data_IF_551751245262
#
_entry.id   IF_551751245262
#
_cell.length_a   1.000
_cell.length_b   1.000
_cell.length_c   1.000
_cell.angle_alpha   90.00
_cell.angle_beta   90.00
_cell.angle_gamma   90.00
#
_symmetry.space_group_name_H-M   'P 1'
#
loop_
_entity.id
_entity.type
_entity.pdbx_description
1 polymer ?
#
# COMPACT_ATOMS: atom_id res chain seq x y z
N UNK A 1 -21.26 45.72 27.17
CA UNK A 1 -22.55 45.47 27.58
C UNK A 1 -23.62 44.18 26.66
N UNK A 2 -24.45 43.95 27.68
CA UNK A 2 -25.46 42.73 27.47
C UNK A 2 -24.79 41.62 26.78
N UNK A 3 -24.89 40.37 27.34
CA UNK A 3 -25.42 39.62 28.18
C UNK A 3 -26.95 39.06 27.66
N UNK A 4 -26.92 38.31 26.97
CA UNK A 4 -28.39 37.72 27.58
C UNK A 4 -28.30 36.10 27.34
N UNK A 5 -28.29 35.66 28.78
CA UNK A 5 -28.82 33.94 28.82
C UNK A 5 -30.56 33.76 28.39
N UNK A 6 -30.47 32.05 28.10
CA UNK A 6 -31.53 31.40 28.09
C UNK A 6 -31.48 30.29 28.52
N UNK A 7 -31.95 29.97 29.68
CA UNK A 7 -31.79 28.65 30.24
C UNK A 7 -33.38 27.98 29.43
N UNK A 8 -33.31 26.38 29.78
CA UNK A 8 -34.37 25.40 29.82
C UNK A 8 -34.88 24.49 28.28
N UNK A 9 -34.61 23.65 29.13
CA UNK A 9 -36.06 22.22 28.68
C UNK A 9 -34.99 21.02 28.49
N UNK A 10 -35.59 20.10 29.72
CA UNK A 10 -35.22 19.16 30.32
C UNK A 10 -36.38 18.26 30.25
N UNK A 11 -36.73 17.05 29.45
CA UNK A 11 -38.21 16.11 29.63
C UNK A 11 -37.59 15.41 29.20
N UNK A 12 -37.75 14.54 30.85
CA UNK A 12 -37.89 13.30 31.06
C UNK A 12 -39.52 12.45 30.10
N UNK A 13 -39.21 11.89 30.05
CA UNK A 13 -40.85 10.48 29.65
C UNK A 13 -40.47 9.05 29.85
N UNK A 14 -40.83 8.83 31.56
CA UNK A 14 -40.96 7.97 32.04
C UNK A 14 -42.38 7.05 31.30
N UNK A 15 -42.25 6.20 30.91
CA UNK A 15 -43.65 5.00 30.77
C UNK A 15 -43.47 3.92 31.24
N UNK A 16 -44.25 3.23 32.03
CA UNK A 16 -44.35 2.66 33.02
C UNK A 16 -45.12 1.13 32.40
N UNK A 17 -44.32 0.40 33.24
CA UNK A 17 -45.00 -1.09 33.06
C UNK A 17 -46.82 -1.20 33.95
N UNK A 18 -47.56 -2.10 32.81
CA UNK A 18 -48.64 -2.49 33.10
C UNK A 18 -48.61 -4.26 33.52
N UNK A 19 -48.82 -5.04 34.27
CA UNK A 19 -48.81 -6.14 34.74
C UNK A 19 -49.69 -6.39 34.52
N UNK A 20 -50.41 -7.54 34.38
CA UNK A 20 -51.88 -8.40 35.73
C UNK A 20 -53.14 -8.86 34.82
N UNK A 21 -53.17 -9.50 34.53
CA UNK A 21 -54.64 -9.88 34.46
C UNK A 21 -55.38 -11.20 34.02
N UNK A 22 -55.25 -12.54 34.63
CA UNK A 22 -55.66 -13.93 34.35
C UNK A 22 -56.88 -14.46 34.65
N UNK A 23 -57.33 -15.17 34.15
CA UNK A 23 -58.88 -15.78 34.39
C UNK A 23 -58.94 -17.16 33.35
N UNK A 24 -59.07 -17.86 34.55
CA UNK A 24 -59.84 -19.47 33.84
C UNK A 24 -60.73 -20.30 32.98
N UNK A 25 -60.74 -20.84 32.20
CA UNK A 25 -62.00 -21.81 32.33
C UNK A 25 -61.35 -22.49 31.29
N UNK A 26 -61.94 -23.96 32.03
CA UNK A 26 -61.36 -25.48 31.12
C UNK A 26 -62.20 -25.34 30.33
N UNK A 27 -61.78 -26.33 29.38
CA UNK A 27 -62.57 -27.77 28.55
C UNK A 27 -61.67 -28.56 27.89
N UNK A 28 -61.33 -30.06 28.60
CA UNK A 28 -60.74 -30.96 27.84
C UNK A 28 -60.95 -31.00 26.25
N UNK A 29 -59.42 -31.72 25.83
CA UNK A 29 -59.89 -32.38 24.51
C UNK A 29 -58.51 -33.09 24.27
N UNK A 30 -58.76 -34.16 24.85
CA UNK A 30 -57.12 -35.35 24.53
C UNK A 30 -56.94 -35.28 22.62
N UNK A 31 -55.77 -35.12 22.86
CA UNK A 31 -55.35 -35.60 21.34
C UNK A 31 -53.99 -35.65 20.88
N UNK A 32 -53.32 -37.21 21.52
CA UNK A 32 -52.00 -36.76 21.32
C UNK A 32 -51.18 -36.42 19.73
N UNK A 33 -50.15 -35.15 20.19
CA UNK A 33 -49.55 -35.13 18.85
C UNK A 33 -47.79 -35.33 19.18
N UNK A 34 -47.04 -35.93 18.55
CA UNK A 34 -45.66 -36.44 18.49
C UNK A 34 -45.15 -35.20 18.37
N UNK A 35 -44.41 -34.35 19.36
CA UNK A 35 -43.87 -33.58 19.31
C UNK A 35 -42.57 -34.23 18.39
N UNK A 36 -42.07 -33.89 17.27
CA UNK A 36 -41.09 -33.76 16.13
C UNK A 36 -40.33 -32.37 16.77
N UNK A 37 -39.95 -32.20 17.51
CA UNK A 37 -38.54 -30.94 18.24
C UNK A 37 -37.67 -31.52 16.96
N UNK A 38 -37.65 -30.78 15.77
CA UNK A 38 -37.15 -30.66 15.05
C UNK A 38 -36.05 -29.20 15.36
N UNK A 39 -35.10 -29.58 16.27
CA UNK A 39 -33.86 -28.59 16.34
C UNK A 39 -33.30 -28.27 15.24
N UNK A 40 -33.89 -27.23 14.50
CA UNK A 40 -32.86 -26.23 13.78
C UNK A 40 -31.89 -25.91 14.37
N UNK A 41 -30.58 -26.69 14.64
CA UNK A 41 -29.14 -26.18 14.86
C UNK A 41 -29.11 -25.17 14.24
N UNK A 42 -29.66 -23.97 14.47
CA UNK A 42 -29.16 -22.48 14.47
C UNK A 42 -27.44 -22.68 14.12
N UNK A 43 -26.72 -22.64 12.90
CA UNK A 43 -25.29 -22.67 13.25
C UNK A 43 -25.13 -21.55 13.29
N UNK A 44 -24.33 -21.26 14.46
CA UNK A 44 -23.77 -19.69 15.16
C UNK A 44 -23.49 -19.35 13.69
N UNK A 45 -23.25 -18.11 13.05
CA UNK A 45 -22.59 -17.42 11.86
C UNK A 45 -21.32 -16.66 13.06
N UNK A 46 -20.32 -17.21 11.92
CA UNK A 46 -19.01 -16.56 12.60
C UNK A 46 -18.89 -15.09 11.66
N UNK A 47 -18.80 -13.99 12.62
CA UNK A 47 -18.26 -12.56 11.47
C UNK A 47 -16.75 -12.54 12.13
N UNK A 48 -16.30 -12.28 10.65
CA UNK A 48 -14.87 -11.81 10.44
C UNK A 48 -14.56 -10.69 9.53
N UNK A 49 -14.01 -9.92 10.26
CA UNK A 49 -13.65 -8.49 10.51
C UNK A 49 -12.32 -8.58 9.23
N UNK A 50 -12.33 -7.56 8.06
CA UNK A 50 -11.21 -7.72 7.45
C UNK A 50 -10.88 -6.58 6.64
N UNK A 51 -9.28 -6.00 7.20
CA UNK A 51 -8.91 -4.80 6.74
C UNK A 51 -7.76 -4.66 5.57
N UNK A 52 -7.80 -4.44 5.09
CA UNK A 52 -7.00 -3.79 3.14
C UNK A 52 -7.00 -2.49 2.88
N UNK A 53 -6.07 -2.34 2.11
CA UNK A 53 -6.16 -1.19 1.21
C UNK A 53 -6.53 -1.31 -0.06
N UNK A 54 -6.77 -2.43 -0.95
CA UNK A 54 -7.96 -2.54 -1.82
C UNK A 54 -9.47 -2.45 -1.59
N UNK A 55 -9.37 -0.96 -1.61
CA UNK A 55 -10.56 0.05 -1.49
C UNK A 55 -11.04 1.40 -2.23
N UNK A 56 -11.61 1.65 -2.49
CA UNK A 56 -11.89 2.85 -3.08
C UNK A 56 -11.48 3.27 -4.92
N UNK A 57 -10.89 3.93 -5.15
CA UNK A 57 -9.66 3.63 -6.24
C UNK A 57 -8.92 2.77 -6.96
N UNK A 58 -8.23 1.87 -5.57
CA UNK A 58 -7.25 1.17 -5.68
C UNK A 58 -7.98 0.05 -6.84
N UNK A 59 -7.20 -0.25 -8.06
CA UNK A 59 -7.64 -1.20 -8.83
C UNK A 59 -7.94 -2.85 -8.30
N UNK A 60 -7.12 -3.20 -7.78
CA UNK A 60 -7.91 -4.78 -6.66
C UNK A 60 -8.99 -3.75 -6.17
N UNK A 61 -9.56 -3.02 -5.68
CA UNK A 61 -11.02 -3.17 -4.87
C UNK A 61 -12.18 -4.00 -5.16
N UNK A 62 -12.63 -4.23 -6.63
CA UNK A 62 -13.71 -4.79 -7.27
C UNK A 62 -13.33 -6.39 -6.94
N UNK A 63 -12.34 -6.65 -7.66
CA UNK A 63 -12.08 -7.80 -7.61
C UNK A 63 -11.58 -8.22 -6.03
N UNK A 64 -11.23 -7.57 -5.37
CA UNK A 64 -11.30 -8.45 -4.09
C UNK A 64 -12.44 -8.68 -3.11
N UNK A 65 -13.49 -7.51 -3.73
CA UNK A 65 -14.62 -7.57 -3.08
C UNK A 65 -15.80 -8.78 -3.54
N UNK A 66 -15.66 -9.04 -5.04
CA UNK A 66 -16.35 -10.21 -5.75
C UNK A 66 -15.05 -11.59 -5.14
N UNK A 67 -14.00 -11.85 -4.65
CA UNK A 67 -13.70 -12.56 -4.17
C UNK A 67 -13.71 -13.28 -2.54
N UNK A 68 -14.29 -12.05 -1.62
CA UNK A 68 -15.07 -11.82 -0.31
C UNK A 68 -16.32 -12.56 -0.47
N UNK A 69 -17.04 -11.97 -1.43
CA UNK A 69 -18.49 -12.32 -1.67
C UNK A 69 -18.37 -13.73 -2.32
N UNK A 70 -17.67 -14.03 -3.24
CA UNK A 70 -17.60 -15.62 -3.42
C UNK A 70 -17.31 -16.92 -2.46
N UNK A 71 -16.39 -16.10 -1.56
CA UNK A 71 -15.87 -16.95 -0.58
C UNK A 71 -17.19 -17.52 0.60
N UNK A 72 -18.14 -16.37 1.10
CA UNK A 72 -18.90 -16.30 1.87
C UNK A 72 -20.42 -17.05 1.49
N UNK A 73 -20.79 -17.14 -0.56
CA UNK A 73 -21.75 -17.91 -0.97
C UNK A 73 -21.21 -19.60 -1.08
N UNK A 74 -19.47 -19.84 -0.61
CA UNK A 74 -18.88 -21.18 -0.41
C UNK A 74 -19.10 -21.51 1.02
N UNK A 75 -18.99 -20.39 1.51
CA UNK A 75 -18.92 -20.79 3.47
C UNK A 75 -20.41 -20.75 3.54
N UNK A 76 -21.49 -20.49 3.96
CA UNK A 76 -22.57 -20.58 4.37
C UNK A 76 -22.38 -20.77 6.17
N UNK A 77 -22.80 -19.63 6.65
CA UNK A 77 -22.13 -19.72 8.39
C UNK A 77 -20.97 -18.76 8.40
N UNK A 78 -20.34 -18.14 7.38
CA UNK A 78 -18.99 -17.28 7.83
C UNK A 78 -19.49 -15.96 7.01
N UNK A 79 -19.86 -14.60 7.80
CA UNK A 79 -20.03 -13.51 7.15
C UNK A 79 -18.96 -12.58 7.06
N UNK A 80 -18.41 -11.71 6.57
CA UNK A 80 -17.20 -10.72 5.88
C UNK A 80 -17.94 -9.67 6.13
N UNK A 81 -16.80 -8.77 6.76
CA UNK A 81 -17.50 -7.26 7.25
C UNK A 81 -15.95 -6.86 6.57
N UNK A 82 -16.31 -6.16 5.57
CA UNK A 82 -15.09 -5.30 4.72
C UNK A 82 -14.91 -4.13 5.31
N UNK A 83 -13.84 -3.59 6.29
CA UNK A 83 -13.62 -2.68 6.21
C UNK A 83 -12.63 -2.07 5.83
N UNK A 84 -12.40 -2.32 4.67
CA UNK A 84 -10.79 -1.95 3.91
C UNK A 84 -11.06 -0.23 3.57
N UNK A 85 -9.79 0.53 3.71
CA UNK A 85 -9.77 1.83 3.35
C UNK A 85 -8.63 1.97 2.35
N UNK A 86 -9.18 2.72 1.30
CA UNK A 86 -7.66 3.23 0.21
C UNK A 86 -6.28 3.86 0.77
N UNK A 87 -5.87 2.97 0.40
CA UNK A 87 -3.80 3.69 0.63
C UNK A 87 -3.75 5.39 1.16
N UNK A 88 -4.59 6.13 0.70
CA UNK A 88 -4.00 7.13 0.22
C UNK A 88 -4.29 8.14 1.71
N UNK A 89 -2.90 8.58 1.82
CA UNK A 89 -3.12 9.63 3.20
C UNK A 89 -2.50 9.19 4.36
N UNK A 90 -2.07 7.46 4.45
CA UNK A 90 -1.58 6.98 5.59
C UNK A 90 -2.98 6.55 6.46
N UNK A 91 -4.17 7.15 5.92
CA UNK A 91 -5.31 6.30 6.68
C UNK A 91 -5.14 4.92 7.35
N UNK A 92 -4.74 4.01 6.36
CA UNK A 92 -4.50 2.61 6.82
C UNK A 92 -4.04 2.72 7.86
N UNK A 93 -2.51 3.26 8.07
CA UNK A 93 -1.31 3.18 8.76
C UNK A 93 -2.22 3.79 10.46
N UNK A 94 -2.96 4.85 10.73
CA UNK A 94 -3.66 5.12 11.38
C UNK A 94 -4.93 4.51 11.99
N UNK A 95 -5.42 4.22 11.04
CA UNK A 95 -6.76 2.82 11.45
C UNK A 95 -5.95 1.49 12.16
N UNK A 96 -4.90 1.05 11.39
CA UNK A 96 -4.84 -0.84 11.87
C UNK A 96 -4.07 -0.08 13.22
N UNK A 97 -3.18 1.32 13.60
CA UNK A 97 -2.64 1.40 14.96
C UNK A 97 -3.62 1.95 15.87
N UNK A 98 -4.86 2.45 15.31
CA UNK A 98 -5.96 2.42 16.66
C UNK A 98 -6.47 1.23 16.75
N UNK A 99 -6.84 0.71 15.94
CA UNK A 99 -7.49 -0.52 15.83
C UNK A 99 -7.22 -1.67 17.05
N UNK A 100 -5.93 -1.42 16.90
CA UNK A 100 -5.02 -2.63 18.03
C UNK A 100 -4.44 -1.89 19.26
N UNK A 101 -4.54 -0.82 18.96
CA UNK A 101 -4.16 0.18 20.57
C UNK A 101 -5.58 0.23 21.36
N UNK A 102 -6.84 -0.07 20.94
CA UNK A 102 -7.91 -0.48 21.49
C UNK A 102 -8.83 -1.80 21.67
N UNK A 103 -7.68 -2.54 21.45
CA UNK A 103 -8.43 -4.25 21.16
C UNK A 103 -9.48 -4.21 20.19
N UNK A 104 -9.93 -3.86 19.54
CA UNK A 104 -10.39 -4.36 18.26
C UNK A 104 -9.72 -4.35 17.08
N UNK A 105 -8.84 -5.59 17.07
CA UNK A 105 -7.90 -5.65 16.26
C UNK A 105 -8.82 -6.56 14.92
N UNK A 106 -8.20 -6.52 13.74
CA UNK A 106 -9.27 -7.00 12.22
C UNK A 106 -8.80 -8.29 12.59
N UNK A 107 -9.72 -9.36 12.25
CA UNK A 107 -9.32 -10.99 11.96
C UNK A 107 -8.12 -11.24 10.87
N UNK A 108 -8.70 -10.56 9.64
CA UNK A 108 -7.62 -10.68 9.21
C UNK A 108 -6.99 -9.05 7.97
N UNK A 109 -5.71 -8.94 7.79
CA UNK A 109 -5.89 -8.05 7.36
C UNK A 109 -4.51 -7.96 6.48
N UNK A 110 -4.51 -6.99 5.03
CA UNK A 110 -3.50 -6.96 4.05
C UNK A 110 -2.70 -5.71 4.58
N UNK A 111 -1.51 -5.90 5.48
CA UNK A 111 -1.24 -4.80 5.69
C UNK A 111 0.65 -4.65 5.21
N UNK A 112 1.30 -3.34 5.66
CA UNK A 112 2.83 -3.17 5.15
C UNK A 112 3.40 -4.13 6.70
N UNK A 113 4.30 -4.90 6.38
CA UNK A 113 5.44 -5.76 6.81
C UNK A 113 6.55 -5.38 6.79
N UNK A 114 6.46 -4.25 7.20
CA UNK A 114 7.79 -2.59 7.40
C UNK A 114 7.96 -2.70 8.98
N UNK A 115 8.72 -1.53 9.54
CA UNK A 115 8.44 -0.70 10.17
C UNK A 115 7.20 -0.88 11.28
N UNK A 116 6.12 -0.14 10.02
CA UNK A 116 4.91 -0.28 10.71
C UNK A 116 4.54 -1.80 11.57
N UNK A 117 4.84 -2.70 10.55
CA UNK A 117 4.10 -3.75 11.57
C UNK A 117 5.36 -4.62 12.35
N UNK A 118 6.42 -3.70 13.14
CA UNK A 118 6.77 -4.38 14.33
C UNK A 118 6.39 -4.16 15.43
N UNK A 119 5.88 -2.97 15.72
CA UNK A 119 4.83 -3.02 17.30
C UNK A 119 4.14 -3.76 17.50
N UNK A 120 3.19 -4.18 16.30
CA UNK A 120 2.00 -5.03 16.56
C UNK A 120 2.62 -6.81 16.91
N UNK A 121 3.88 -6.87 16.10
CA UNK A 121 4.71 -8.28 16.01
C UNK A 121 5.42 -8.46 17.48
N UNK A 122 5.78 -7.43 18.05
CA UNK A 122 6.63 -7.57 18.94
C UNK A 122 5.82 -7.35 20.07
N UNK A 123 4.50 -7.30 20.25
CA UNK A 123 3.56 -7.13 21.09
C UNK A 123 2.59 -8.49 21.01
N UNK A 124 3.34 -9.71 20.15
CA UNK A 124 2.32 -11.21 20.24
C UNK A 124 0.85 -10.87 19.54
N UNK A 125 0.65 -9.39 18.50
CA UNK A 125 -1.09 -9.40 18.54
C UNK A 125 -1.20 -10.07 16.79
N UNK A 126 -0.07 -10.61 16.35
CA UNK A 126 -0.21 -11.59 14.98
C UNK A 126 0.28 -12.60 15.02
N UNK A 127 -0.06 -13.69 14.49
CA UNK A 127 0.39 -15.09 14.22
C UNK A 127 1.59 -15.07 13.45
N UNK A 128 2.57 -16.01 14.01
CA UNK A 128 3.60 -16.62 13.10
C UNK A 128 2.87 -17.34 12.29
N UNK A 129 3.19 -17.61 10.92
CA UNK A 129 1.81 -18.48 9.97
C UNK A 129 2.85 -19.72 9.69
N UNK A 130 3.93 -19.52 9.94
CA UNK A 130 4.87 -21.27 9.52
C UNK A 130 4.49 -21.93 10.80
N UNK A 131 3.69 -21.52 12.33
CA UNK A 131 3.85 -22.30 13.06
C UNK A 131 1.83 -22.51 13.47
N UNK A 132 1.27 -21.66 12.45
CA UNK A 132 -0.06 -21.90 12.67
C UNK A 132 -0.44 -22.95 11.85
N UNK A 133 -1.03 -23.92 12.81
CA UNK A 133 -2.02 -24.80 12.41
C UNK A 133 -3.08 -24.28 11.47
N UNK A 134 -3.32 -25.53 10.29
CA UNK A 134 -4.41 -25.06 8.87
C UNK A 134 -3.69 -24.24 8.22
N UNK A 135 -2.49 -23.11 8.24
CA UNK A 135 -1.96 -22.23 7.39
C UNK A 135 -1.13 -22.67 6.27
N UNK A 136 -1.60 -22.36 4.67
CA UNK A 136 -1.39 -22.76 3.89
C UNK A 136 -0.57 -21.83 3.16
N UNK A 137 0.72 -22.41 3.25
CA UNK A 137 2.22 -21.41 2.86
C UNK A 137 3.20 -22.27 1.45
N UNK A 138 2.33 -22.92 1.06
CA UNK A 138 3.06 -23.67 -0.12
C UNK A 138 3.06 -23.40 -1.59
N UNK A 139 3.69 -23.25 -2.34
CA UNK A 139 3.30 -22.63 -3.82
C UNK A 139 3.99 -20.86 -3.76
N UNK A 140 4.48 -20.52 -2.92
CA UNK A 140 5.28 -18.66 -2.95
C UNK A 140 6.15 -18.97 -3.71
N UNK A 141 6.16 -18.02 -4.41
CA UNK A 141 7.96 -17.82 -5.12
C UNK A 141 9.10 -16.98 -3.86
N UNK A 142 10.31 -16.49 -4.75
CA UNK A 142 11.19 -15.78 -3.40
C UNK A 142 10.69 -14.81 -2.74
N UNK A 143 9.40 -14.47 -2.74
CA UNK A 143 8.79 -13.28 -2.07
C UNK A 143 8.19 -13.74 -1.22
N UNK A 144 7.48 -14.88 -0.53
CA UNK A 144 7.75 -15.31 0.74
C UNK A 144 9.01 -14.99 1.71
N UNK A 145 10.21 -15.59 1.13
CA UNK A 145 11.40 -15.14 2.37
C UNK A 145 11.72 -13.45 2.66
N UNK A 146 11.15 -12.31 1.34
CA UNK A 146 11.39 -11.57 1.63
C UNK A 146 10.61 -11.54 3.28
N UNK A 147 9.48 -11.94 3.45
CA UNK A 147 8.49 -11.24 4.58
C UNK A 147 9.13 -11.69 6.16
N UNK A 148 10.37 -12.11 5.91
CA UNK A 148 10.99 -12.77 7.29
C UNK A 148 11.45 -11.56 7.93
N UNK A 149 11.14 -11.67 8.99
CA UNK A 149 11.78 -10.40 10.09
C UNK A 149 12.86 -11.11 10.39
N UNK A 150 13.40 -10.01 11.11
CA UNK A 150 14.97 -10.30 11.97
C UNK A 150 15.54 -11.63 12.28
N UNK A 151 14.32 -12.32 12.93
CA UNK A 151 14.74 -13.11 14.10
C UNK A 151 14.34 -14.69 12.93
N UNK A 152 13.74 -14.91 12.08
CA UNK A 152 13.59 -15.73 10.58
C UNK A 152 12.08 -15.94 11.11
N UNK A 153 11.40 -15.32 11.28
CA UNK A 153 9.96 -15.78 11.71
C UNK A 153 9.13 -15.03 10.36
N UNK A 154 8.05 -15.36 9.85
CA UNK A 154 7.29 -15.15 8.81
C UNK A 154 5.60 -14.66 9.32
N UNK A 155 5.38 -13.18 9.29
CA UNK A 155 3.94 -12.89 9.87
C UNK A 155 2.79 -12.74 9.20
N UNK A 156 3.69 -12.32 7.90
CA UNK A 156 2.79 -11.63 6.66
C UNK A 156 3.03 -12.65 5.74
N UNK A 157 2.11 -12.93 4.64
CA UNK A 157 2.12 -13.83 3.23
C UNK A 157 1.70 -12.81 2.50
N UNK A 158 2.55 -12.43 1.54
CA UNK A 158 2.64 -11.66 0.29
C UNK A 158 1.71 -12.03 -0.72
N UNK A 159 0.72 -11.12 -1.09
CA UNK A 159 -0.01 -11.11 -2.37
C UNK A 159 0.81 -10.58 -3.41
N UNK A 160 1.52 -10.05 -3.92
CA UNK A 160 2.29 -9.50 -4.83
C UNK A 160 3.76 -8.56 -5.04
N UNK A 161 4.71 -8.39 -5.36
CA UNK A 161 5.71 -7.59 -5.27
C UNK A 161 5.48 -6.09 -6.16
N UNK A 162 6.15 -5.09 -6.01
CA UNK A 162 5.91 -4.07 -6.44
C UNK A 162 7.50 -3.79 -7.10
N UNK A 163 7.48 -2.84 -8.14
CA UNK A 163 8.58 -2.21 -8.16
C UNK A 163 8.65 -0.32 -8.09
N UNK A 164 9.42 0.31 -8.37
CA UNK A 164 9.22 1.84 -8.40
C UNK A 164 10.80 1.83 -10.19
N UNK A 165 9.81 3.12 -10.46
CA UNK A 165 10.41 3.18 -11.92
C UNK A 165 10.59 4.60 -12.38
N UNK A 166 10.90 5.15 -13.03
CA UNK A 166 10.64 6.07 -13.96
C UNK A 166 9.98 5.66 -15.16
N UNK A 167 8.55 6.16 -14.90
CA UNK A 167 7.69 6.10 -16.14
C UNK A 167 7.74 6.99 -17.32
N UNK A 168 7.92 6.83 -18.18
CA UNK A 168 8.40 7.42 -19.35
C UNK A 168 7.15 7.43 -20.75
N UNK A 169 6.40 8.54 -20.90
CA UNK A 169 5.85 8.89 -22.09
C UNK A 169 6.74 8.86 -23.69
N UNK A 170 6.44 7.29 -24.24
CA UNK A 170 7.68 7.40 -25.04
C UNK A 170 6.61 8.01 -26.22
N UNK A 171 5.84 8.34 -26.28
CA UNK A 171 4.84 9.47 -27.41
C UNK A 171 5.70 10.39 -27.68
N UNK A 172 5.95 11.22 -26.49
CA UNK A 172 6.19 13.11 -26.02
C UNK A 172 8.17 12.65 -26.24
N UNK A 173 8.69 11.65 -26.07
CA UNK A 173 9.92 11.20 -26.48
C UNK A 173 10.41 11.50 -27.84
N UNK A 174 9.57 10.95 -28.34
CA UNK A 174 9.39 10.47 -30.44
C UNK A 174 9.28 11.81 -30.69
N UNK A 175 7.95 12.55 -30.54
CA UNK A 175 7.72 13.81 -30.81
C UNK A 175 8.81 14.92 -30.91
N UNK A 176 9.43 14.97 -29.49
CA UNK A 176 10.20 15.99 -29.76
C UNK A 176 12.25 15.71 -30.00
N UNK A 177 11.95 14.60 -30.36
CA UNK A 177 13.34 13.73 -30.70
C UNK A 177 14.17 13.65 -29.78
N UNK A 178 13.85 12.98 -28.43
CA UNK A 178 14.92 12.67 -27.04
C UNK A 178 14.53 11.34 -27.21
N UNK A 179 16.00 11.09 -26.58
CA UNK A 179 15.93 10.40 -26.32
C UNK A 179 15.79 9.67 -25.29
N UNK A 180 15.61 7.94 -24.92
CA UNK A 180 15.27 7.70 -23.59
C UNK A 180 16.30 7.55 -22.33
N UNK A 181 15.91 7.91 -21.62
CA UNK A 181 16.78 8.37 -20.00
C UNK A 181 17.63 7.25 -19.19
N UNK A 182 18.41 6.21 -20.84
CA UNK A 182 19.54 5.16 -19.83
C UNK A 182 20.45 5.25 -19.19
N UNK A 183 21.46 6.50 -19.17
CA UNK A 183 22.00 7.05 -18.16
C UNK A 183 21.55 8.12 -17.74
N UNK A 184 22.78 8.91 -16.84
CA UNK A 184 22.38 9.91 -15.79
C UNK A 184 22.35 10.94 -16.66
N UNK A 185 23.67 11.50 -17.52
CA UNK A 185 23.71 12.15 -18.56
C UNK A 185 21.90 12.14 -19.26
N UNK A 186 21.97 11.18 -19.58
CA UNK A 186 20.64 11.25 -20.57
C UNK A 186 19.47 11.72 -20.18
N UNK A 187 19.37 11.50 -18.85
CA UNK A 187 18.24 11.76 -17.86
C UNK A 187 18.00 13.57 -17.64
N UNK A 188 19.33 13.71 -17.45
CA UNK A 188 19.43 15.60 -17.56
C UNK A 188 19.73 15.97 -18.35
N UNK A 189 19.59 15.54 -19.69
CA UNK A 189 19.58 15.94 -21.15
C UNK A 189 18.44 16.02 -21.43
N UNK A 190 17.34 14.72 -20.97
CA UNK A 190 15.62 14.90 -20.97
C UNK A 190 15.27 15.98 -20.60
N UNK A 191 15.38 16.47 -19.23
CA UNK A 191 15.06 17.51 -18.14
C UNK A 191 15.10 18.72 -19.10
N UNK A 192 16.72 19.00 -19.54
CA UNK A 192 16.69 20.20 -20.36
C UNK A 192 16.37 20.57 -21.66
N UNK A 193 15.86 19.41 -22.33
CA UNK A 193 15.54 19.13 -23.40
C UNK A 193 13.43 19.82 -22.91
N UNK A 194 13.11 19.29 -22.34
CA UNK A 194 11.71 19.74 -21.91
C UNK A 194 11.75 20.88 -21.15
N UNK A 195 12.36 21.12 -20.54
CA UNK A 195 12.14 22.26 -20.07
C UNK A 195 12.35 23.94 -21.15
N UNK A 196 12.84 23.39 -21.98
CA UNK A 196 12.69 24.75 -23.25
C UNK A 196 11.21 24.41 -24.51
N UNK A 197 10.48 23.28 -23.88
CA UNK A 197 9.05 23.04 -24.43
C UNK A 197 7.65 23.63 -23.14
N UNK A 198 6.31 23.10 -23.73
CA UNK A 198 5.48 23.31 -22.77
C UNK A 198 4.85 21.98 -21.83
N UNK A 199 6.11 20.96 -21.95
CA UNK A 199 5.94 19.65 -21.24
C UNK A 199 6.66 19.75 -20.02
N UNK A 200 6.35 19.56 -19.36
CA UNK A 200 6.90 19.23 -17.89
C UNK A 200 8.25 18.10 -17.88
N UNK A 201 8.99 18.17 -17.62
CA UNK A 201 10.11 17.23 -17.55
C UNK A 201 9.71 15.90 -16.73
N UNK A 202 9.65 16.29 -15.18
CA UNK A 202 9.08 15.47 -14.84
C UNK A 202 7.89 15.47 -13.58
N UNK A 203 6.59 15.04 -13.55
CA UNK A 203 5.85 15.27 -12.83
C UNK A 203 5.71 14.66 -11.43
N UNK A 204 6.23 15.72 -10.25
CA UNK A 204 6.66 15.76 -9.13
C UNK A 204 5.56 16.47 -8.21
N UNK A 205 5.29 16.07 -7.43
CA UNK A 205 5.17 17.11 -5.86
C UNK A 205 6.33 16.97 -5.19
N UNK A 206 6.75 18.35 -5.00
CA UNK A 206 7.87 18.26 -4.19
C UNK A 206 7.70 18.09 -2.70
N UNK A 207 6.18 18.79 -2.16
CA UNK A 207 5.71 18.90 -1.08
C UNK A 207 5.50 17.15 -0.03
N UNK A 208 4.88 16.08 -1.41
CA UNK A 208 4.90 14.65 -1.49
C UNK A 208 5.69 14.19 -1.92
N UNK A 209 7.00 13.74 -1.62
CA UNK A 209 8.07 13.68 -2.87
C UNK A 209 9.00 12.50 -2.10
N UNK A 210 7.89 11.12 -1.87
CA UNK A 210 8.54 9.67 -1.83
C UNK A 210 9.17 9.36 -2.59
N UNK A 211 9.01 8.82 -4.03
CA UNK A 211 9.62 8.53 -4.89
C UNK A 211 11.05 9.34 -5.47
N UNK A 212 10.15 10.70 -5.74
CA UNK A 212 11.36 11.32 -6.19
C UNK A 212 12.85 11.29 -4.63
N UNK A 213 12.60 11.32 -3.59
CA UNK A 213 13.62 11.18 -2.67
C UNK A 213 14.22 9.76 -2.31
N UNK A 214 13.57 8.93 -2.71
CA UNK A 214 13.99 7.48 -2.85
C UNK A 214 15.05 7.63 -4.15
N UNK A 215 14.52 7.59 -5.00
CA UNK A 215 15.01 7.38 -6.34
C UNK A 215 16.29 8.54 -6.25
N UNK A 216 16.35 9.61 -6.00
CA UNK A 216 17.31 10.50 -6.01
C UNK A 216 18.60 9.81 -4.74
N UNK A 217 17.93 9.69 -3.87
CA UNK A 217 19.03 8.75 -2.72
C UNK A 217 19.59 7.26 -3.63
N UNK A 218 18.94 6.62 -4.31
CA UNK A 218 19.79 5.63 -5.26
C UNK A 218 20.79 6.07 -6.11
N UNK A 219 20.15 7.32 -6.96
CA UNK A 219 20.68 7.86 -7.75
C UNK A 219 22.22 8.34 -7.50
N UNK A 220 21.91 8.84 -6.67
CA UNK A 220 23.75 9.88 -5.64
C UNK A 220 24.29 8.64 -5.19
N UNK A 221 23.79 7.91 -4.37
CA UNK A 221 24.79 6.58 -3.71
C UNK A 221 24.76 5.19 -4.41
N UNK A 222 24.17 4.93 -5.13
CA UNK A 222 23.62 3.28 -5.46
C UNK A 222 23.33 2.59 -4.28
N UNK A 223 23.08 1.77 -4.28
CA UNK A 223 22.08 0.16 -3.77
C UNK A 223 22.87 0.14 -2.63
N UNK A 224 24.47 -0.09 -2.17
CA UNK A 224 24.94 -0.50 -0.74
C UNK A 224 24.94 1.49 0.08
N UNK A 225 24.62 2.53 -0.47
CA UNK A 225 24.56 3.91 0.37
C UNK A 225 23.29 4.23 0.46
N UNK A 226 22.08 3.71 -0.79
CA UNK A 226 20.78 3.81 -0.61
C UNK A 226 20.05 2.55 0.93
N UNK A 227 20.76 1.54 1.08
CA UNK A 227 20.19 0.23 1.72
C UNK A 227 20.73 0.73 3.59
N UNK A 228 21.62 1.77 3.75
CA UNK A 228 21.96 2.60 4.87
C UNK A 228 20.25 2.60 5.74
N UNK A 229 20.76 2.83 7.42
CA UNK A 229 19.65 3.54 8.18
C UNK A 229 20.19 4.96 7.85
N UNK A 230 19.09 5.69 8.25
CA UNK A 230 19.75 7.29 8.77
C UNK A 230 20.04 7.37 10.15
N UNK A 231 20.24 7.05 11.04
CA UNK A 231 21.42 7.00 12.14
C UNK A 231 22.87 6.38 11.59
N UNK A 232 23.43 6.17 10.43
CA UNK A 232 24.64 6.09 9.62
C UNK A 232 25.05 7.56 8.97
N UNK A 233 23.90 8.46 9.04
CA UNK A 233 24.04 9.62 8.47
C UNK A 233 24.45 9.56 7.17
N UNK A 234 24.03 9.24 5.90
CA UNK A 234 24.41 9.06 4.83
C UNK A 234 24.62 9.98 3.58
N UNK A 235 26.05 10.38 3.78
CA UNK A 235 26.54 11.67 3.15
C UNK A 235 26.05 11.74 1.37
N UNK A 236 25.25 10.64 0.94
CA UNK A 236 24.65 10.41 -0.41
C UNK A 236 23.53 11.22 -0.54
N UNK A 237 22.54 10.53 0.71
CA UNK A 237 21.41 10.93 0.75
C UNK A 237 21.09 12.36 0.86
N UNK A 238 22.25 12.82 1.85
CA UNK A 238 22.20 14.57 1.45
C UNK A 238 22.56 15.33 0.26
N UNK A 239 23.47 14.59 -0.36
CA UNK A 239 23.80 14.73 -1.76
C UNK A 239 22.51 14.67 -2.63
N UNK A 240 21.42 13.72 -2.77
CA UNK A 240 20.44 13.23 -3.56
C UNK A 240 19.62 14.62 -3.61
N UNK A 241 19.17 15.12 -2.13
CA UNK A 241 18.24 16.03 -1.75
C UNK A 241 18.45 17.27 -2.42
N UNK A 242 19.94 17.63 -2.64
CA UNK A 242 20.52 18.60 -3.31
C UNK A 242 20.37 18.38 -4.65
N UNK A 243 20.60 17.28 -5.31
CA UNK A 243 20.39 17.36 -6.84
C UNK A 243 18.87 17.21 -7.05
N UNK A 244 18.13 17.02 -6.07
CA UNK A 244 16.55 17.40 -6.24
C UNK A 244 16.61 18.84 -6.42
N UNK A 245 17.11 20.20 -5.93
CA UNK A 245 16.97 21.54 -5.60
C UNK A 245 17.57 21.64 -7.04
N UNK A 246 18.71 21.33 -7.83
CA UNK A 246 19.78 21.77 -8.52
C UNK A 246 18.79 21.15 -9.92
N UNK A 247 17.67 20.14 -10.14
CA UNK A 247 16.90 20.13 -11.00
C UNK A 247 15.94 20.33 -10.94
N UNK A 248 14.88 20.90 -10.03
CA UNK A 248 14.08 21.89 -9.71
C UNK A 248 14.84 23.11 -10.39
N UNK A 249 15.99 23.76 -10.38
CA UNK A 249 16.24 25.13 -10.61
C UNK A 249 16.51 24.92 -11.91
N UNK A 250 16.85 23.66 -13.13
CA UNK A 250 16.64 23.38 -14.16
C UNK A 250 15.30 23.34 -14.84
N UNK A 251 14.07 23.64 -13.83
CA UNK A 251 12.86 23.32 -14.73
C UNK A 251 12.35 21.97 -14.96
N UNK A 252 13.14 21.24 -13.97
CA UNK A 252 12.20 20.03 -13.99
C UNK A 252 11.25 19.28 -13.44
N UNK A 253 10.50 20.45 -12.56
CA UNK A 253 9.39 19.75 -12.42
C UNK A 253 7.98 21.02 -12.12
N UNK A 254 7.35 20.44 -12.12
CA UNK A 254 5.83 21.83 -12.21
C UNK A 254 6.48 22.74 -11.21
N UNK A 255 5.81 24.35 -12.33
CA UNK A 255 6.04 25.13 -11.00
C UNK A 255 5.61 25.61 -9.78
N UNK A 256 4.45 24.84 -9.54
CA UNK A 256 3.75 24.86 -8.37
C UNK A 256 3.84 23.63 -7.52
N UNK A 257 5.17 22.70 -8.07
CA UNK A 257 5.47 21.46 -7.40
C UNK A 257 5.32 21.82 -5.77
N UNK A 258 5.65 22.43 -5.24
CA UNK A 258 5.79 22.93 -3.60
C UNK A 258 4.36 23.25 -2.94
N UNK A 259 3.72 22.50 -4.12
CA UNK A 259 2.00 22.98 -3.62
C UNK A 259 0.91 22.19 -3.59
N UNK A 260 1.63 21.25 -5.08
CA UNK A 260 0.47 19.95 -5.38
C UNK A 260 1.20 18.96 -4.64
N UNK A 261 -0.32 18.01 -4.59
CA UNK A 261 0.08 16.63 -3.84
C UNK A 261 0.23 15.59 -4.75
N UNK A 262 0.39 14.17 -4.92
CA UNK A 262 1.43 13.37 -5.58
C UNK A 262 -0.29 12.98 -6.71
N UNK A 263 -1.31 12.71 -6.49
CA UNK A 263 -2.63 13.06 -7.19
C UNK A 263 -2.67 13.86 -8.59
N UNK A 264 -2.35 14.93 -8.04
CA UNK A 264 -2.29 16.21 -8.82
C UNK A 264 -0.77 15.53 -10.39
N UNK A 265 -0.12 15.22 -9.36
CA UNK A 265 1.12 14.86 -10.07
C UNK A 265 1.01 14.10 -10.93
N UNK A 266 0.46 12.97 -10.74
CA UNK A 266 -0.14 11.88 -11.33
C UNK A 266 -0.98 12.56 -12.51
N UNK A 267 -1.95 13.23 -12.67
CA UNK A 267 -2.80 13.76 -13.23
C UNK A 267 -2.07 14.42 -14.28
N UNK A 268 -1.32 15.28 -13.87
CA UNK A 268 -0.57 15.88 -15.16
C UNK A 268 0.52 14.77 -16.12
N UNK A 269 0.93 13.50 -15.71
CA UNK A 269 1.51 12.41 -16.25
C UNK A 269 -0.06 12.07 -17.34
N UNK A 270 -1.24 11.58 -16.57
CA UNK A 270 -1.80 10.70 -17.25
C UNK A 270 -2.61 11.99 -18.63
N UNK A 271 -2.41 13.12 -18.20
CA UNK A 271 -2.91 14.29 -19.42
C UNK A 271 -1.86 14.53 -20.49
N UNK A 272 -0.92 13.84 -20.44
CA UNK A 272 0.41 13.77 -21.09
C UNK A 272 1.18 15.10 -21.64
N UNK A 273 1.17 16.08 -20.44
CA UNK A 273 1.49 17.35 -19.69
C UNK A 273 3.13 17.35 -19.08
N UNK A 274 3.10 15.98 -19.01
CA UNK A 274 4.36 15.34 -18.48
C UNK A 274 5.05 14.43 -19.47
N UNK A 275 6.64 14.83 -19.01
CA UNK A 275 6.95 13.37 -20.46
C UNK A 275 7.66 12.45 -19.01
N UNK A 276 8.21 12.79 -17.96
CA UNK A 276 8.24 11.43 -17.42
C UNK A 276 7.38 11.32 -15.67
N UNK A 277 7.37 10.65 -15.28
CA UNK A 277 6.97 10.51 -13.68
C UNK A 277 7.95 9.30 -13.07
N UNK A 278 8.10 9.53 -11.43
CA UNK A 278 8.68 8.37 -10.50
C UNK A 278 7.66 7.91 -10.08
N UNK A 279 7.25 6.50 -10.20
CA UNK A 279 6.11 6.11 -9.52
C UNK A 279 6.34 4.71 -9.34
N UNK A 280 5.38 3.90 -8.69
CA UNK A 280 5.19 2.46 -8.37
C UNK A 280 4.46 2.10 -9.29
N UNK A 281 4.45 0.42 -9.45
CA UNK A 281 4.09 -0.58 -10.42
C UNK A 281 2.31 -0.67 -10.37
N UNK A 282 1.83 0.17 -9.59
CA UNK A 282 0.53 -0.04 -8.80
C UNK A 282 0.10 1.42 -9.60
N UNK A 283 1.09 2.28 -10.39
CA UNK A 283 0.14 3.29 -11.46
C UNK A 283 -0.03 2.73 -12.82
N UNK A 284 -0.07 1.30 -13.04
CA UNK A 284 -0.42 0.81 -14.83
C UNK A 284 -1.72 1.10 -14.04
N UNK A 285 -2.25 0.16 -13.80
CA UNK A 285 -4.15 0.68 -13.37
C UNK A 285 -4.65 1.66 -13.83
N UNK A 286 -4.14 3.29 -13.39
CA UNK A 286 -4.53 4.20 -13.87
C UNK A 286 -4.39 4.87 -15.09
N UNK A 287 -2.80 4.37 -15.73
CA UNK A 287 -2.58 4.47 -17.11
C UNK A 287 -3.81 3.57 -18.14
N UNK A 288 -4.02 2.20 -17.85
CA UNK A 288 -4.85 1.77 -18.38
C UNK A 288 -5.92 2.91 -18.32
N UNK A 289 -6.89 2.93 -17.65
CA UNK A 289 -8.18 3.75 -17.69
C UNK A 289 -8.09 4.87 -18.31
N UNK A 290 -6.61 5.70 -18.39
CA UNK A 290 -6.25 6.74 -19.33
C UNK A 290 -6.33 6.28 -20.34
N UNK A 291 -5.98 5.60 -20.96
CA UNK A 291 -5.67 4.54 -22.23
C UNK A 291 -4.18 5.29 -22.66
N UNK A 292 -3.41 5.19 -21.72
CA UNK A 292 -1.56 5.37 -22.08
C UNK A 292 -1.21 4.11 -21.96
N UNK A 293 -1.38 2.84 -22.15
CA UNK A 293 -1.00 1.88 -21.63
C UNK A 293 0.30 1.38 -22.91
N UNK A 294 0.34 1.73 -23.88
CA UNK A 294 0.81 1.39 -24.94
C UNK A 294 1.58 2.86 -25.39
N UNK A 295 1.20 4.15 -24.47
CA UNK A 295 2.75 4.89 -24.85
C UNK A 295 3.66 5.26 -23.76
N UNK A 296 3.42 4.43 -22.76
CA UNK A 296 4.79 4.52 -21.54
C UNK A 296 5.23 2.95 -21.65
N UNK A 297 6.33 3.61 -20.91
CA UNK A 297 7.44 2.00 -20.69
C UNK A 297 8.03 2.81 -19.68
N UNK A 298 8.37 1.52 -18.58
CA UNK A 298 9.07 1.70 -17.59
C UNK A 298 10.80 1.77 -17.88
N UNK A 299 11.31 2.32 -16.88
CA UNK A 299 13.32 2.57 -17.02
C UNK A 299 13.56 2.15 -15.13
N UNK A 300 14.72 1.64 -14.89
CA UNK A 300 15.38 1.83 -13.72
C UNK A 300 15.58 3.33 -13.67
N UNK A 301 15.58 3.88 -12.07
CA UNK A 301 16.22 5.15 -12.34
C UNK A 301 17.49 5.00 -12.53
N UNK A 302 18.22 6.34 -13.63
CA UNK A 302 20.14 6.05 -13.95
C UNK A 302 20.77 6.16 -12.72
N UNK A 303 21.71 5.53 -12.48
CA UNK A 303 22.62 5.86 -11.20
C UNK A 303 23.85 6.58 -11.59
N UNK A 304 23.88 7.56 -11.06
CA UNK A 304 24.92 8.81 -10.89
C UNK A 304 26.60 8.28 -10.75
N UNK A 305 26.69 7.62 -9.15
CA UNK A 305 27.50 7.35 -8.09
C UNK A 305 28.13 6.31 -8.72
N UNK A 306 27.51 5.26 -9.46
CA UNK A 306 28.04 4.09 -10.29
C UNK A 306 27.46 3.72 -11.27
N UNK A 307 27.65 3.75 -12.71
CA UNK A 307 27.11 3.28 -14.08
C UNK A 307 26.96 2.18 -13.72
N UNK A 308 27.99 0.95 -13.36
CA UNK A 308 28.04 -0.49 -13.42
C UNK A 308 27.08 -0.69 -12.68
N UNK A 309 26.13 -0.63 -11.31
CA UNK A 309 24.82 -0.70 -10.69
C UNK A 309 23.71 -0.28 -11.79
N UNK A 310 23.69 0.16 -13.33
CA UNK A 310 22.41 0.93 -14.05
C UNK A 310 21.99 -0.46 -13.71
N UNK A 311 20.04 -0.66 -13.72
CA UNK A 311 19.13 -1.26 -13.66
C UNK A 311 18.90 -1.80 -12.24
N UNK A 312 19.81 -1.13 -11.18
CA UNK A 312 19.09 -1.30 -9.73
C UNK A 312 17.73 -0.42 -9.58
N UNK A 313 17.10 -1.15 -8.83
CA UNK A 313 15.53 -0.80 -8.44
C UNK A 313 15.28 -0.74 -6.86
N UNK A 314 14.45 0.20 -7.21
CA UNK A 314 13.38 0.34 -5.72
C UNK A 314 12.33 -0.53 -5.77
N UNK A 315 12.02 -1.17 -4.91
CA UNK A 315 11.08 -2.52 -5.16
C UNK A 315 11.24 -3.89 -3.82
N UNK A 316 9.99 -4.75 -4.18
CA UNK A 316 10.09 -6.00 -3.29
C UNK A 316 8.34 -6.49 -2.77
N UNK A 317 8.60 -7.06 -1.89
CA UNK A 317 7.30 -7.32 -1.20
C UNK A 317 7.11 -7.08 0.14
N UNK A 318 6.60 -5.43 -0.03
CA UNK A 318 6.29 -5.06 1.53
C UNK A 318 5.15 -5.23 2.24
N UNK A 319 4.03 -5.70 1.64
CA UNK A 319 3.34 -6.01 2.38
C UNK A 319 2.70 -7.20 2.57
N UNK A 320 1.54 -7.90 2.89
CA UNK A 320 1.35 -8.97 3.62
C UNK A 320 -0.11 -9.57 4.15
N UNK A 321 -0.67 -10.47 4.34
CA UNK A 321 -1.65 -11.02 5.00
C UNK A 321 -1.12 -11.39 5.97
N UNK A 322 -1.80 -10.84 6.95
CA UNK A 322 -1.91 -10.98 8.83
C UNK A 322 -3.07 -11.72 9.32
N UNK A 323 -2.93 -12.90 10.32
CA UNK A 323 -3.71 -13.27 11.20
C UNK A 323 -3.44 -12.68 12.56
N UNK A 324 -4.78 -12.29 13.00
CA UNK A 324 -4.77 -11.60 14.05
C UNK A 324 -4.43 -12.67 15.64
N UNK A 325 -3.37 -12.37 16.14
CA UNK A 325 -3.55 -13.73 17.44
C UNK A 325 -5.07 -13.91 18.22
N UNK A 326 -5.69 -13.17 18.25
CA UNK A 326 -6.92 -12.94 18.85
C UNK A 326 -7.97 -13.67 18.13
N UNK A 327 -7.92 -13.25 16.75
CA UNK A 327 -8.92 -14.21 16.02
C UNK A 327 -8.69 -16.09 16.10
N UNK A 328 -7.17 -16.13 15.73
CA UNK A 328 -6.88 -17.30 15.99
C UNK A 328 -6.47 -18.26 16.82
N UNK A 329 -6.31 -17.41 18.53
CA UNK A 329 -6.90 -18.15 19.54
C UNK A 329 -7.91 -18.16 19.61
N UNK A 330 -9.27 -17.97 18.88
CA UNK A 330 -10.77 -17.55 19.49
C UNK A 330 -10.57 -19.05 19.10
N UNK A 331 -11.20 -20.04 19.65
CA UNK A 331 -11.84 -21.38 19.26
C UNK A 331 -13.04 -21.30 18.01
N UNK A 332 -14.19 -20.02 18.36
CA UNK A 332 -14.93 -19.81 17.36
C UNK A 332 -14.56 -19.39 16.18
N UNK A 333 -14.21 -18.18 16.22
CA UNK A 333 -13.18 -17.82 14.97
C UNK A 333 -12.22 -18.33 14.19
N UNK A 334 -10.89 -19.25 14.98
CA UNK A 334 -10.17 -19.56 14.46
C UNK A 334 -10.20 -20.55 12.75
N UNK A 335 -11.04 -21.82 12.91
CA UNK A 335 -11.16 -22.16 11.71
C UNK A 335 -11.64 -21.20 9.80
N UNK A 336 -12.35 -20.46 10.81
CA UNK A 336 -13.16 -18.94 9.26
C UNK A 336 -11.98 -18.36 9.21
N UNK A 337 -10.83 -17.84 10.24
CA UNK A 337 -9.99 -17.36 9.42
C UNK A 337 -9.17 -17.41 9.11
N UNK A 338 -8.58 -18.88 9.20
CA UNK A 338 -7.55 -19.84 8.62
C UNK A 338 -8.43 -20.26 7.17
N UNK A 339 -9.20 -20.52 7.11
CA UNK A 339 -10.02 -20.67 5.95
C UNK A 339 -10.10 -19.72 4.66
N UNK A 340 -10.17 -18.39 4.99
CA UNK A 340 -10.35 -17.23 4.29
C UNK A 340 -9.13 -17.25 4.30
N UNK A 341 -8.18 -16.85 5.01
CA UNK A 341 -6.94 -16.65 4.45
C UNK A 341 -6.14 -17.61 3.34
N UNK A 342 -6.71 -18.63 3.93
CA UNK A 342 -6.05 -19.90 2.40
C UNK A 342 -6.80 -19.52 1.50
N UNK A 343 -7.82 -19.04 1.27
CA UNK A 343 -8.61 -18.89 0.39
C UNK A 343 -8.09 -17.32 -0.49
N UNK A 344 -8.05 -16.22 0.32
CA UNK A 344 -7.32 -15.17 -0.11
C UNK A 344 -6.17 -15.31 -0.53
N UNK A 345 -5.34 -16.54 -0.16
CA UNK A 345 -4.09 -16.41 -0.46
C UNK A 345 -3.58 -17.88 -1.34
N UNK A 346 -4.44 -18.37 -1.93
CA UNK A 346 -4.87 -19.25 -2.98
C UNK A 346 -3.73 -18.89 -4.34
N UNK A 347 -3.42 -19.64 -5.49
CA UNK A 347 -2.89 -19.29 -6.78
C UNK A 347 -4.01 -17.86 -6.99
N UNK A 348 -4.87 -18.75 -7.76
CA UNK A 348 -6.13 -18.41 -7.85
C UNK A 348 -6.14 -17.10 -7.29
N UNK A 349 -6.51 -16.54 -6.20
CA UNK A 349 -6.95 -14.87 -6.08
C UNK A 349 -5.82 -14.12 -6.02
N UNK A 350 -4.93 -14.69 -5.68
CA UNK A 350 -3.66 -14.03 -6.16
C UNK A 350 -3.38 -13.67 -7.51
N UNK A 351 -3.66 -14.35 -8.56
CA UNK A 351 -3.71 -13.94 -10.09
C UNK A 351 -4.60 -13.49 -10.25
N UNK A 352 -5.68 -13.37 -9.95
CA UNK A 352 -6.68 -12.43 -10.43
C UNK A 352 -6.54 -10.54 -9.74
N UNK A 353 -6.12 -10.93 -8.52
CA UNK A 353 -5.70 -9.34 -8.17
C UNK A 353 -4.45 -8.95 -8.61
N UNK A 354 -3.58 -9.58 -8.93
CA UNK A 354 -2.22 -9.22 -9.53
C UNK A 354 -2.70 -9.01 -10.75
N UNK A 355 -3.74 -9.61 -11.87
CA UNK A 355 -4.17 -8.94 -12.76
C UNK A 355 -4.70 -7.73 -12.85
N UNK A 356 -5.87 -7.18 -11.40
CA UNK A 356 -5.83 -6.24 -12.03
C UNK A 356 -5.36 -5.32 -11.69
N UNK A 357 -4.21 -5.53 -11.19
CA UNK A 357 -3.21 -4.20 -10.79
C UNK A 357 -1.84 -4.34 -11.56
N UNK A 358 -1.44 -5.42 -12.24
CA UNK A 358 -0.05 -5.65 -13.36
C UNK A 358 0.92 -5.97 -12.15
N UNK A 359 0.79 -6.07 -11.31
CA UNK A 359 2.03 -6.42 -10.21
C UNK A 359 2.72 -7.75 -10.23
N UNK A 360 3.98 -7.63 -10.19
CA UNK A 360 4.06 -9.74 -10.04
C UNK A 360 3.65 -10.32 -8.95
N UNK A 361 2.93 -10.83 -9.20
CA UNK A 361 2.06 -12.48 -8.23
C UNK A 361 3.34 -12.99 -7.32
N UNK A 362 2.85 -13.10 -6.35
CA UNK A 362 3.68 -14.08 -5.12
C UNK A 362 3.25 -15.59 -5.29
N UNK A 363 2.70 -16.27 -6.05
CA UNK A 363 2.11 -17.15 -6.26
C UNK A 363 1.88 -17.22 -7.89
N UNK A 364 2.22 -18.09 -8.67
CA UNK A 364 1.98 -18.54 -9.70
C UNK A 364 2.70 -17.65 -11.19
N UNK A 365 2.08 -17.20 -12.39
CA UNK A 365 2.39 -16.45 -13.18
C UNK A 365 1.31 -16.05 -14.18
N UNK A 366 1.51 -14.53 -14.32
CA UNK A 366 0.18 -14.36 -15.33
C UNK A 366 0.20 -13.95 -16.56
N UNK A 367 -0.67 -14.90 -17.20
CA UNK A 367 -0.60 -15.38 -18.68
C UNK A 367 -0.70 -13.88 -19.39
N UNK A 368 -0.20 -13.91 -20.66
CA UNK A 368 -0.77 -12.92 -22.35
C UNK A 368 -0.48 -11.25 -21.38
N UNK A 369 0.59 -11.17 -20.38
CA UNK A 369 0.78 -9.88 -20.06
C UNK A 369 0.66 -8.85 -21.07
N UNK A 370 0.08 -7.44 -21.94
CA UNK A 370 0.45 -6.81 -22.35
C UNK A 370 2.41 -6.07 -22.28
N UNK A 371 2.89 -5.40 -23.49
CA UNK A 371 3.99 -5.57 -23.68
C UNK A 371 4.66 -4.12 -22.54
N UNK A 372 4.30 -3.54 -22.43
CA UNK A 372 4.36 -2.57 -21.32
C UNK A 372 4.15 -2.75 -19.62
N UNK A 373 3.21 -3.64 -19.35
CA UNK A 373 3.39 -4.82 -18.00
C UNK A 373 4.48 -5.67 -17.92
N UNK A 374 4.61 -5.99 -19.09
CA UNK A 374 6.00 -7.34 -19.09
C UNK A 374 7.13 -6.02 -19.14
N UNK A 375 7.35 -5.26 -19.63
CA UNK A 375 8.53 -4.44 -19.52
C UNK A 375 8.95 -4.17 -17.93
N UNK A 376 7.96 -3.83 -17.22
CA UNK A 376 7.94 -4.06 -15.63
C UNK A 376 8.25 -5.25 -14.65
N UNK A 377 7.86 -6.46 -15.25
CA UNK A 377 7.94 -7.83 -14.96
C UNK A 377 9.85 -7.89 -15.40
N UNK A 378 9.91 -7.76 -16.77
CA UNK A 378 11.44 -7.85 -17.47
C UNK A 378 12.17 -7.22 -16.37
N UNK A 379 12.13 -6.11 -16.05
CA UNK A 379 12.78 -5.06 -14.93
C UNK A 379 13.14 -5.62 -13.54
N UNK A 380 12.11 -5.94 -12.97
CA UNK A 380 12.26 -6.57 -11.70
C UNK A 380 13.58 -7.62 -11.94
N UNK A 381 12.89 -8.93 -13.08
CA UNK A 381 13.61 -10.08 -13.49
C UNK A 381 15.12 -10.17 -13.72
N UNK A 382 15.31 -8.62 -14.38
CA UNK A 382 17.12 -8.62 -14.83
C UNK A 382 17.33 -7.87 -14.04
N UNK A 383 16.73 -7.39 -12.77
CA UNK A 383 17.69 -6.44 -11.97
C UNK A 383 18.57 -6.98 -11.15
N UNK A 384 20.03 -6.22 -11.53
CA UNK A 384 20.98 -6.68 -10.76
C UNK A 384 20.91 -7.10 -9.32
N UNK A 385 20.06 -5.27 -8.39
CA UNK A 385 19.51 -5.83 -7.04
C UNK A 385 18.22 -4.70 -6.82
N UNK A 386 17.59 -5.54 -5.92
CA UNK A 386 16.31 -4.77 -5.72
C UNK A 386 16.68 -4.69 -4.14
N UNK A 387 16.20 -3.45 -3.82
CA UNK A 387 16.07 -2.56 -2.32
C UNK A 387 14.99 -2.00 -1.76
N UNK A 388 14.92 -2.24 -0.68
CA UNK A 388 13.26 -1.99 -0.24
C UNK A 388 13.59 -0.33 -0.14
N UNK A 389 12.12 0.18 -0.23
CA UNK A 389 12.28 1.58 0.21
C UNK A 389 12.88 2.14 1.21
N UNK A 390 13.36 3.55 1.15
CA UNK A 390 13.79 4.12 2.19
C UNK A 390 12.38 4.22 4.00
N UNK A 391 11.22 4.57 3.22
CA UNK A 391 10.64 4.78 4.45
C UNK A 391 9.96 3.34 4.77
N UNK A 392 9.97 2.07 4.30
CA UNK A 392 9.51 0.75 4.81
C UNK A 392 11.19 0.23 6.05
N UNK A 393 12.20 1.18 5.62
CA UNK A 393 12.91 0.72 6.63
C UNK A 393 13.87 1.57 7.62
N UNK A 394 13.17 3.13 7.50
CA UNK A 394 13.77 3.55 8.82
C UNK A 394 12.26 4.41 9.46
N UNK A 395 12.33 4.77 10.70
CA UNK A 395 11.29 5.47 11.23
C UNK A 395 10.33 6.48 10.81
N UNK A 396 9.08 6.40 10.59
CA UNK A 396 8.28 6.83 9.58
C UNK A 396 8.47 8.70 9.85
N UNK A 397 8.88 9.10 11.06
CA UNK A 397 8.90 10.60 11.31
C UNK A 397 10.11 11.41 10.70
N UNK A 398 11.03 10.07 10.46
CA UNK A 398 12.32 10.96 10.01
C UNK A 398 12.56 10.60 8.33
N UNK A 399 11.60 9.75 8.00
CA UNK A 399 11.38 9.79 6.61
C UNK A 399 9.96 11.16 6.17
N UNK A 400 9.00 11.34 6.40
CA UNK A 400 8.53 12.00 6.60
C UNK A 400 9.16 13.59 6.46
N UNK A 401 10.13 13.83 7.49
CA UNK A 401 10.74 14.97 7.65
C UNK A 401 11.68 15.34 6.16
N UNK A 402 12.57 14.09 5.81
CA UNK A 402 13.36 14.21 4.78
C UNK A 402 12.31 14.67 3.82
N UNK A 403 11.21 13.82 3.11
CA UNK A 403 10.22 14.35 1.83
C UNK A 403 9.32 15.75 2.05
N UNK A 404 9.25 16.21 3.13
CA UNK A 404 8.53 17.84 3.48
C UNK A 404 9.22 18.75 3.86
N UNK A 405 10.77 18.39 3.68
CA UNK A 405 11.71 19.46 3.38
C UNK A 405 12.26 19.67 2.42
N UNK A 406 11.96 18.61 1.21
CA UNK A 406 12.32 19.40 -0.43
C UNK A 406 11.98 20.45 -0.78
N UNK A 407 10.82 21.16 -0.32
CA UNK A 407 10.31 22.28 -0.58
C UNK A 407 11.62 23.32 -0.22
N UNK A 408 12.17 23.26 1.12
CA UNK A 408 12.79 24.30 1.48
C UNK A 408 14.12 24.27 1.08
N UNK A 409 14.63 22.89 0.42
CA UNK A 409 15.87 22.78 -0.72
C UNK A 409 15.58 22.92 -1.88
N UNK A 410 14.47 23.04 -2.70
CA UNK A 410 14.55 23.44 -3.56
C UNK A 410 14.62 25.54 -4.03
N UNK A 411 13.80 25.80 -2.30
CA UNK A 411 14.23 27.46 -2.22
C UNK A 411 15.31 28.00 -1.76
N UNK A 412 16.25 26.90 -1.41
CA UNK A 412 17.50 27.14 -0.96
C UNK A 412 17.79 28.07 0.55
N UNK A 413 16.25 27.19 1.31
CA UNK A 413 16.56 27.72 2.58
C UNK A 413 17.15 26.63 2.92
N UNK A 414 17.59 25.18 3.12
CA UNK A 414 17.87 24.18 3.44
C UNK A 414 19.05 23.79 2.49
N UNK A 415 20.21 22.96 3.25
CA UNK A 415 20.52 22.07 2.36
C UNK A 415 20.32 20.70 2.31
N UNK A 416 20.50 19.70 1.56
CA UNK A 416 20.15 18.43 1.95
C UNK A 416 20.84 17.19 3.29
N UNK A 417 22.42 18.23 3.55
CA UNK A 417 22.88 17.09 4.73
C UNK A 417 22.23 18.31 5.78
N UNK A 418 21.67 19.28 5.95
CA UNK A 418 21.15 19.81 7.03
C UNK A 418 19.74 19.22 7.41
N UNK A 419 18.96 18.94 6.16
CA UNK A 419 18.32 17.67 6.28
C UNK A 419 17.59 16.31 6.74
N UNK A 420 18.87 15.44 6.42
CA UNK A 420 19.46 14.23 6.78
C UNK A 420 20.41 14.49 8.43
N UNK A 421 20.67 15.53 8.82
CA UNK A 421 21.23 15.82 10.06
C UNK A 421 20.07 15.79 10.96
N UNK A 422 18.49 16.21 10.52
CA UNK A 422 17.93 17.00 11.43
C UNK A 422 17.05 15.85 11.46
N UNK A 423 16.63 15.04 10.25
CA UNK A 423 16.21 13.78 10.42
C UNK A 423 16.60 12.29 11.31
N UNK A 424 17.83 12.33 11.41
CA UNK A 424 18.91 11.17 12.10
C UNK A 424 18.25 11.58 13.45
N UNK A 425 18.16 12.73 14.20
CA UNK A 425 17.80 13.17 15.38
C UNK A 425 16.18 12.88 15.79
N UNK A 426 15.41 12.37 14.84
CA UNK A 426 14.11 12.49 15.57
C UNK A 426 13.43 10.67 15.69
#
# INVERSE_FOLDING_TARGET
>A
MRKLLLLLGLTVVLVALIACGSTDSDASGDSTAENNDDKEETKETVELRVVTTMAGTDPAGEVFQELLDEFQSENEGIKIVNDSQSADAGTIRTKINTDFSSGNEPDLMFYFNTVDAEGIINEGKVVNLEEAEGVDLSGYNSMLEQQRNADGNIYAAPQSGFYEAIFVNTALFEEHGVDLPTTWEQYESAIKAFAETDIIPVAASTEDSYYVVEHYALSAGGMEEFQKDIADNPASWGEALDLIGEHAALGAFPEDAATIDLALAQDLFKREQAAMIIEGSWFWGQLEEAGLGEKVTVLPMPIKADASETGALVGGASQGWFISTKSYENEATRDAVVKLFNYITSEEAILRIAGATGQPPAKGELPDLPDYIKAGHDLVSNAPVVGMPINDRIYPESFTHMRTSVPAIVFGEKTGQQVIDEAANL
#
